data_IF_453714303713
#
_entry.id   IF_453714303713
#
_cell.length_a   1.000
_cell.length_b   1.000
_cell.length_c   1.000
_cell.angle_alpha   90.00
_cell.angle_beta   90.00
_cell.angle_gamma   90.00
#
_symmetry.space_group_name_H-M   'P 1'
#
loop_
_entity.id
_entity.type
_entity.pdbx_description
1 polymer ?
#
# COMPACT_ATOMS: atom_id res chain seq x y z
N UNK A 1 -15.10 -17.70 2.79
CA UNK A 1 -13.94 -16.60 3.39
C UNK A 1 -15.21 -15.98 4.38
N UNK A 2 -14.55 -16.33 5.57
CA UNK A 2 -15.53 -15.54 6.87
C UNK A 2 -14.82 -14.86 7.48
N UNK A 3 -13.68 -13.83 7.02
CA UNK A 3 -13.65 -12.96 7.70
C UNK A 3 -13.34 -11.44 6.97
N UNK A 4 -14.03 -10.65 7.47
CA UNK A 4 -14.07 -9.35 7.08
C UNK A 4 -12.60 -9.09 7.36
N UNK A 5 -12.34 -8.59 6.12
CA UNK A 5 -10.60 -7.45 6.12
C UNK A 5 -11.02 -6.40 7.19
N UNK A 6 -10.73 -6.51 7.57
CA UNK A 6 -10.56 -5.14 9.27
C UNK A 6 -9.60 -3.75 8.65
N UNK A 7 -10.12 -2.87 9.00
CA UNK A 7 -8.83 -1.68 8.35
C UNK A 7 -9.42 -0.43 9.71
N UNK A 8 -8.32 0.56 9.94
CA UNK A 8 -8.32 1.15 10.34
C UNK A 8 -8.83 2.70 9.49
N UNK A 9 -9.62 3.62 10.45
CA UNK A 9 -9.52 4.59 9.51
C UNK A 9 -8.42 5.38 9.62
N UNK A 10 -8.27 6.81 8.90
CA UNK A 10 -6.87 7.25 9.10
C UNK A 10 -6.25 8.05 9.99
N UNK A 11 -7.31 8.15 11.33
CA UNK A 11 -6.87 9.05 12.02
C UNK A 11 -6.32 7.78 13.24
N UNK A 12 -7.41 7.06 13.42
CA UNK A 12 -6.79 5.49 14.19
C UNK A 12 -5.29 5.18 13.99
N UNK A 13 -5.00 5.28 12.45
CA UNK A 13 -4.19 4.76 11.91
C UNK A 13 -2.76 5.66 12.19
N UNK A 14 -2.77 7.23 11.90
CA UNK A 14 -2.10 7.79 12.28
C UNK A 14 -1.58 8.07 14.21
N UNK A 15 -2.83 7.96 14.65
CA UNK A 15 -2.80 7.67 16.61
C UNK A 15 -1.95 6.28 16.57
N UNK A 16 -2.44 5.15 16.24
CA UNK A 16 -1.58 4.18 16.42
C UNK A 16 -0.22 4.11 16.11
N UNK A 17 0.45 4.97 14.54
CA UNK A 17 1.75 5.24 14.39
C UNK A 17 2.48 5.82 15.58
N UNK A 18 1.79 7.22 15.67
CA UNK A 18 2.39 8.13 16.58
C UNK A 18 2.63 7.42 18.23
N UNK A 19 1.75 6.30 18.73
CA UNK A 19 1.91 5.90 20.03
C UNK A 19 2.39 4.46 20.18
N UNK A 20 2.23 3.43 18.87
CA UNK A 20 2.50 2.31 18.69
C UNK A 20 3.63 1.91 17.34
N UNK A 21 4.48 2.54 17.20
CA UNK A 21 5.30 2.61 16.44
C UNK A 21 5.81 0.87 15.93
N UNK A 22 5.47 -0.22 16.41
CA UNK A 22 5.61 -1.35 16.07
C UNK A 22 4.47 -1.98 16.29
N UNK A 23 3.27 -1.48 16.15
CA UNK A 23 2.10 -1.83 16.71
C UNK A 23 1.78 -3.32 15.78
N UNK A 24 1.96 -3.25 14.94
CA UNK A 24 1.87 -4.44 13.85
C UNK A 24 2.58 -5.75 14.19
N UNK A 25 3.81 -5.45 14.13
CA UNK A 25 4.80 -5.94 14.60
C UNK A 25 4.99 -6.88 16.30
N UNK A 26 4.05 -6.36 16.66
CA UNK A 26 4.08 -6.31 18.33
C UNK A 26 2.61 -7.20 18.01
N UNK A 27 1.71 -7.14 17.66
CA UNK A 27 0.16 -7.90 17.38
C UNK A 27 0.80 -9.20 16.78
N UNK A 28 1.59 -9.09 16.02
CA UNK A 28 1.54 -10.64 14.99
C UNK A 28 2.86 -11.65 15.84
N UNK A 29 3.91 -11.13 16.61
CA UNK A 29 4.51 -11.66 17.60
C UNK A 29 3.57 -11.95 18.56
N UNK A 30 2.47 -11.20 19.41
CA UNK A 30 2.15 -12.10 20.81
C UNK A 30 0.93 -12.92 20.19
N UNK A 31 0.72 -12.97 19.17
CA UNK A 31 -0.77 -13.95 18.24
C UNK A 31 0.42 -15.14 18.34
N UNK A 32 1.34 -14.99 17.24
CA UNK A 32 2.34 -16.57 17.61
C UNK A 32 2.83 -17.24 18.92
N UNK A 33 3.23 -16.28 19.57
CA UNK A 33 3.21 -16.50 21.21
C UNK A 33 2.25 -17.58 22.04
N UNK A 34 1.32 -16.92 21.77
CA UNK A 34 0.17 -17.38 22.52
C UNK A 34 -0.02 -18.99 21.96
N UNK A 35 0.16 -19.67 20.94
CA UNK A 35 0.34 -20.67 20.43
C UNK A 35 1.62 -21.66 20.59
N UNK A 36 2.60 -20.79 21.27
CA UNK A 36 3.61 -21.46 21.55
C UNK A 36 4.07 -22.15 22.72
N UNK A 37 3.18 -21.51 23.30
CA UNK A 37 2.94 -21.67 25.20
C UNK A 37 2.03 -22.72 25.00
N UNK A 38 0.43 -22.25 24.52
CA UNK A 38 -0.52 -23.56 24.18
C UNK A 38 0.20 -24.75 24.29
N UNK A 39 0.89 -25.41 23.34
CA UNK A 39 1.20 -26.72 23.06
C UNK A 39 2.19 -27.20 23.89
N UNK A 40 2.83 -26.77 24.90
CA UNK A 40 3.40 -27.26 25.88
C UNK A 40 2.82 -27.39 27.28
N UNK A 41 1.28 -26.66 27.41
CA UNK A 41 0.73 -27.46 28.64
C UNK A 41 -0.21 -28.03 28.80
N UNK A 42 -0.53 -29.73 27.51
CA UNK A 42 -1.09 -30.42 27.41
C UNK A 42 -2.14 -30.70 26.78
N UNK A 43 -1.89 -31.67 25.89
CA UNK A 43 -3.31 -32.77 25.53
C UNK A 43 -4.74 -32.16 24.58
N UNK A 44 -4.84 -30.73 24.68
CA UNK A 44 -6.36 -30.15 24.00
C UNK A 44 -5.94 -28.85 23.23
N UNK A 45 -6.09 -29.40 21.47
CA UNK A 45 -6.22 -28.10 20.72
C UNK A 45 -7.38 -27.32 21.16
N UNK A 46 -6.90 -26.01 21.82
CA UNK A 46 -8.20 -24.71 21.53
C UNK A 46 -8.00 -24.45 20.56
N UNK A 47 -8.94 -23.71 19.74
CA UNK A 47 -9.00 -22.99 18.49
C UNK A 47 -8.52 -21.71 18.95
N UNK A 48 -7.03 -21.26 19.33
CA UNK A 48 -6.58 -20.44 19.22
C UNK A 48 -6.59 -19.21 17.41
N UNK A 49 -6.87 -17.90 17.73
CA UNK A 49 -7.10 -17.51 16.56
C UNK A 49 -6.03 -17.90 15.63
N UNK A 50 -6.30 -18.43 14.24
CA UNK A 50 -5.37 -18.79 13.07
C UNK A 50 -5.16 -17.42 12.27
N UNK A 51 -3.49 -17.34 12.68
CA UNK A 51 -3.10 -16.95 11.36
C UNK A 51 -2.92 -17.66 9.79
N UNK A 52 -4.39 -17.67 9.38
CA UNK A 52 -3.91 -18.50 8.15
C UNK A 52 -4.05 -17.63 6.78
N UNK A 53 -3.33 -18.17 6.27
CA UNK A 53 -2.87 -17.24 4.54
C UNK A 53 -3.01 -18.25 3.74
N UNK A 54 -4.58 -18.68 2.98
CA UNK A 54 -4.76 -19.37 2.20
C UNK A 54 -4.40 -18.89 0.99
N UNK A 55 -3.53 -20.07 0.10
CA UNK A 55 -3.35 -19.63 -1.23
C UNK A 55 -4.37 -20.15 -2.43
N UNK A 56 -4.82 -18.97 -3.04
CA UNK A 56 -5.26 -19.11 -4.06
C UNK A 56 -4.43 -18.71 -5.44
N UNK A 57 -4.55 -19.78 -6.68
CA UNK A 57 -4.45 -19.12 -7.75
C UNK A 57 -5.43 -19.35 -8.74
N UNK A 58 -4.91 -18.30 -9.76
CA UNK A 58 -5.85 -18.69 -11.03
C UNK A 58 -5.19 -19.20 -12.06
N UNK A 59 -6.04 -20.61 -12.84
CA UNK A 59 -5.36 -21.58 -13.55
C UNK A 59 -5.16 -20.70 -15.20
N UNK A 60 -5.72 -19.79 -15.45
CA UNK A 60 -5.53 -18.92 -16.92
C UNK A 60 -5.41 -17.40 -16.81
N UNK A 61 -5.04 -16.76 -17.26
CA UNK A 61 -4.36 -15.22 -16.91
C UNK A 61 -4.48 -14.90 -18.48
N UNK A 62 -5.72 -13.97 -19.22
CA UNK A 62 -5.81 -13.29 -20.46
C UNK A 62 -4.59 -11.90 -20.46
N UNK A 63 -4.35 -11.06 -19.45
CA UNK A 63 -3.39 -9.64 -19.23
C UNK A 63 -2.31 -10.11 -18.30
N UNK A 64 -1.18 -9.59 -19.01
CA UNK A 64 0.06 -9.06 -18.85
C UNK A 64 0.71 -7.90 -18.05
N UNK A 65 -0.77 -6.69 -17.92
CA UNK A 65 -0.94 -5.71 -17.16
C UNK A 65 -0.44 -6.05 -15.95
N UNK A 66 0.75 -5.35 -14.95
CA UNK A 66 0.66 -4.86 -13.07
C UNK A 66 -0.75 -4.22 -12.67
N UNK A 67 -1.33 -3.05 -13.61
CA UNK A 67 -2.25 -2.11 -13.47
C UNK A 67 -3.68 -2.78 -13.61
N UNK A 68 -3.35 -3.68 -13.76
CA UNK A 68 -5.31 -4.53 -13.63
C UNK A 68 -5.16 -5.91 -13.37
N UNK A 69 -6.41 -5.72 -12.10
CA UNK A 69 -6.85 -7.16 -11.88
C UNK A 69 -7.78 -7.86 -12.36
N UNK A 70 -7.59 -9.34 -12.00
CA UNK A 70 -8.78 -9.94 -12.73
C UNK A 70 -10.23 -10.03 -12.11
N UNK A 71 -11.06 -9.96 -12.94
CA UNK A 71 -12.37 -10.20 -12.00
C UNK A 71 -12.61 -11.75 -11.27
N UNK A 72 -13.12 -11.69 -10.38
CA UNK A 72 -13.15 -13.09 -9.79
C UNK A 72 -14.40 -13.77 -10.79
N UNK A 73 -15.62 -13.00 -10.95
CA UNK A 73 -16.53 -14.02 -11.55
C UNK A 73 -15.83 -14.55 -13.10
N UNK A 74 -15.06 -13.92 -13.84
CA UNK A 74 -14.45 -14.42 -14.93
C UNK A 74 -12.87 -15.69 -14.59
N UNK A 75 -12.40 -15.17 -13.21
CA UNK A 75 -11.67 -16.20 -13.12
C UNK A 75 -12.20 -16.66 -11.69
N UNK A 76 -12.39 -17.84 -10.99
CA UNK A 76 -12.19 -17.65 -9.57
C UNK A 76 -11.11 -18.51 -9.16
N UNK A 77 -10.86 -17.59 -7.76
CA UNK A 77 -10.15 -18.09 -7.34
C UNK A 77 -9.75 -20.06 -7.01
N UNK A 78 -9.11 -20.86 -7.48
CA UNK A 78 -8.42 -22.23 -6.84
C UNK A 78 -7.89 -22.28 -5.56
N UNK A 79 -8.10 -22.70 -4.13
CA UNK A 79 -7.88 -22.93 -3.12
C UNK A 79 -6.70 -23.88 -3.54
N UNK A 80 -5.72 -24.07 -2.99
CA UNK A 80 -4.29 -25.00 -3.11
C UNK A 80 -3.95 -24.93 -2.27
N UNK A 81 -4.01 -24.64 -1.14
CA UNK A 81 -3.19 -24.72 -0.18
C UNK A 81 -3.06 -23.75 0.90
N UNK A 82 -2.71 -24.23 2.32
CA UNK A 82 -2.96 -23.34 3.57
C UNK A 82 -1.38 -23.19 4.12
N UNK A 83 -1.16 -21.76 4.41
CA UNK A 83 0.22 -21.53 5.52
C UNK A 83 -0.11 -21.13 6.74
N UNK A 84 0.60 -21.64 7.80
CA UNK A 84 -0.24 -21.62 8.58
C UNK A 84 1.72 -21.18 9.85
N UNK A 85 1.66 -19.78 10.24
CA UNK A 85 2.34 -18.74 10.93
C UNK A 85 2.32 -19.36 12.61
N UNK A 86 3.24 -20.28 13.17
CA UNK A 86 3.14 -21.44 14.18
C UNK A 86 4.91 -21.31 15.33
N UNK A 87 5.25 -20.02 14.67
CA UNK A 87 6.83 -19.70 15.79
C UNK A 87 7.35 -18.38 14.94
N UNK A 88 7.86 -17.86 15.97
CA UNK A 88 9.07 -16.75 16.36
C UNK A 88 10.03 -17.07 15.89
N UNK A 89 10.57 -16.24 15.07
CA UNK A 89 12.19 -15.88 14.65
C UNK A 89 12.51 -15.98 16.49
N UNK A 90 13.58 -16.72 16.54
CA UNK A 90 15.22 -16.42 17.63
C UNK A 90 15.87 -15.24 17.53
N UNK A 91 16.34 -14.95 16.79
CA UNK A 91 16.92 -13.44 17.07
C UNK A 91 16.10 -13.09 15.59
N UNK A 92 16.01 -11.73 15.74
CA UNK A 92 15.36 -10.72 14.87
C UNK A 92 16.24 -10.57 13.73
N UNK A 93 17.76 -9.60 13.95
CA UNK A 93 18.88 -9.49 12.93
C UNK A 93 18.81 -10.63 12.27
N UNK A 94 18.66 -11.95 12.22
CA UNK A 94 19.57 -13.38 11.99
C UNK A 94 18.51 -13.40 11.33
N UNK A 95 16.98 -13.58 11.54
CA UNK A 95 15.84 -14.13 11.05
C UNK A 95 15.09 -13.55 10.08
N UNK A 96 15.39 -12.22 10.31
CA UNK A 96 14.08 -11.26 9.65
C UNK A 96 15.17 -10.25 8.90
N UNK A 97 15.89 -9.37 9.33
CA UNK A 97 16.55 -8.61 8.47
C UNK A 97 17.71 -9.08 7.75
N UNK A 98 17.90 -10.10 8.11
CA UNK A 98 18.57 -11.09 6.92
C UNK A 98 18.40 -12.05 6.16
N UNK A 99 16.93 -12.09 5.98
CA UNK A 99 15.99 -12.82 4.68
C UNK A 99 16.34 -11.86 3.98
N UNK A 100 16.51 -12.92 2.45
CA UNK A 100 16.53 -12.49 1.69
C UNK A 100 15.35 -13.22 0.59
N UNK A 101 14.27 -12.35 0.17
CA UNK A 101 13.10 -12.98 -1.37
C UNK A 101 13.64 -12.38 -2.23
N UNK A 102 13.34 -13.03 -3.22
CA UNK A 102 13.48 -12.33 -4.68
C UNK A 102 12.43 -13.59 -5.47
N UNK A 103 11.83 -12.51 -6.60
CA UNK A 103 10.52 -13.52 -7.39
C UNK A 103 11.24 -14.85 -8.58
N UNK A 104 12.65 -14.58 -8.51
CA UNK A 104 13.51 -15.20 -9.12
C UNK A 104 13.86 -16.18 -8.91
N UNK A 105 13.41 -16.74 -8.03
CA UNK A 105 13.82 -18.00 -6.86
C UNK A 105 12.10 -19.08 -7.33
N UNK A 106 12.10 -19.12 -8.41
CA UNK A 106 11.28 -20.23 -8.68
C UNK A 106 11.75 -22.00 -8.61
N UNK A 107 10.69 -22.58 -8.05
CA UNK A 107 11.20 -24.16 -8.48
C UNK A 107 10.72 -24.21 -10.20
N UNK A 108 10.76 -25.59 -10.76
CA UNK A 108 10.74 -26.53 -11.45
C UNK A 108 8.96 -26.38 -11.83
N UNK A 109 8.51 -25.99 -13.11
CA UNK A 109 6.96 -26.32 -12.97
C UNK A 109 6.41 -24.51 -12.78
N UNK A 110 6.89 -23.48 -12.44
CA UNK A 110 6.82 -22.07 -12.12
C UNK A 110 7.62 -21.07 -13.05
N UNK A 111 6.95 -20.41 -14.16
CA UNK A 111 8.13 -19.96 -14.99
C UNK A 111 7.44 -17.93 -14.80
N UNK A 112 8.51 -16.85 -15.08
CA UNK A 112 7.82 -15.50 -15.22
C UNK A 112 7.00 -15.98 -16.65
N UNK A 113 6.25 -15.10 -16.13
CA UNK A 113 5.29 -14.00 -17.52
C UNK A 113 6.44 -12.97 -18.29
N UNK A 114 5.89 -12.77 -19.30
CA UNK A 114 6.77 -11.90 -19.94
C UNK A 114 6.15 -10.00 -19.60
N UNK A 115 5.71 -10.10 -18.30
CA UNK A 115 4.86 -8.60 -17.72
C UNK A 115 6.55 -7.85 -17.69
N UNK A 116 6.36 -6.36 -17.85
CA UNK A 116 7.39 -5.56 -17.99
C UNK A 116 8.10 -5.47 -16.66
N UNK A 117 7.31 -5.70 -15.53
CA UNK A 117 7.36 -4.86 -14.21
C UNK A 117 8.11 -6.30 -13.79
N UNK A 118 7.56 -7.62 -13.81
CA UNK A 118 8.12 -8.50 -13.32
C UNK A 118 9.69 -9.23 -13.85
N UNK A 119 9.76 -8.58 -15.18
CA UNK A 119 10.64 -8.94 -15.96
C UNK A 119 12.15 -8.10 -15.13
N UNK A 120 11.76 -6.84 -14.65
CA UNK A 120 12.70 -6.19 -13.99
C UNK A 120 13.04 -6.78 -12.55
N UNK A 121 12.20 -6.87 -12.26
CA UNK A 121 12.22 -7.55 -10.54
C UNK A 121 13.07 -8.97 -10.43
N UNK A 122 13.72 -9.79 -11.54
CA UNK A 122 14.26 -10.95 -11.46
C UNK A 122 15.29 -10.60 -11.37
N UNK A 123 15.44 -9.02 -12.12
CA UNK A 123 16.96 -8.85 -11.82
C UNK A 123 17.42 -8.02 -10.39
N UNK A 124 16.26 -7.07 -10.12
CA UNK A 124 16.45 -6.27 -9.25
C UNK A 124 17.15 -6.74 -7.56
N UNK A 125 16.45 -7.68 -7.74
CA UNK A 125 16.58 -8.33 -5.92
C UNK A 125 17.41 -8.87 -5.82
N UNK A 126 18.12 -9.49 -6.85
CA UNK A 126 19.41 -10.42 -6.89
C UNK A 126 20.51 -9.55 -6.22
N UNK A 127 20.13 -8.51 -6.97
CA UNK A 127 21.42 -7.14 -7.31
C UNK A 127 21.65 -6.49 -5.72
N UNK A 128 20.05 -6.15 -5.30
CA UNK A 128 20.45 -5.50 -4.26
C UNK A 128 20.40 -6.06 -2.91
N UNK A 129 20.79 -7.71 -3.35
CA UNK A 129 20.95 -8.61 -1.86
C UNK A 129 22.95 -8.91 -1.86
N UNK A 130 23.52 -8.45 -3.28
CA UNK A 130 24.56 -8.77 -2.98
C UNK A 130 24.93 -7.20 -2.46
N UNK A 131 24.60 -5.97 -2.66
CA UNK A 131 24.75 -5.03 -2.14
C UNK A 131 24.43 -4.63 -0.32
N UNK A 132 23.42 -5.90 0.16
CA UNK A 132 22.94 -5.14 1.29
C UNK A 132 23.74 -7.02 2.27
N UNK A 133 23.53 -7.99 1.65
CA UNK A 133 24.15 -9.20 2.71
C UNK A 133 25.45 -9.39 1.45
N UNK A 134 25.75 -9.62 1.20
CA UNK A 134 27.00 -9.72 0.13
C UNK A 134 26.79 -11.11 -0.93
N UNK A 135 27.84 -11.42 -1.85
CA UNK A 135 27.65 -12.11 -2.49
C UNK A 135 27.61 -14.30 -2.05
N UNK A 136 27.68 -14.28 -1.22
CA UNK A 136 27.04 -15.43 -0.30
C UNK A 136 26.03 -15.18 0.28
N UNK A 137 25.50 -14.54 0.44
CA UNK A 137 23.91 -14.39 0.88
C UNK A 137 22.88 -15.46 1.06
N UNK A 138 23.39 -16.34 -0.17
CA UNK A 138 22.45 -17.63 0.19
C UNK A 138 22.35 -18.46 0.98
N UNK A 139 23.94 -18.43 1.51
CA UNK A 139 24.96 -19.76 2.79
C UNK A 139 23.70 -19.08 3.97
N UNK A 140 23.36 -17.99 3.95
CA UNK A 140 22.97 -17.65 5.14
C UNK A 140 21.91 -18.58 6.41
N UNK A 141 21.70 -18.81 7.15
CA UNK A 141 21.11 -19.94 7.29
C UNK A 141 19.44 -19.79 7.30
N UNK A 142 19.01 -18.28 7.19
CA UNK A 142 17.53 -18.13 6.95
C UNK A 142 17.02 -18.70 5.55
N UNK A 143 18.72 -18.09 4.38
CA UNK A 143 18.11 -18.10 3.22
C UNK A 143 18.47 -19.31 2.72
N UNK A 144 19.58 -20.89 3.27
CA UNK A 144 19.79 -21.92 2.47
C UNK A 144 18.44 -22.70 2.33
N UNK A 145 18.54 -23.49 1.65
CA UNK A 145 17.42 -24.50 0.77
C UNK A 145 17.76 -25.18 2.17
N UNK A 146 16.68 -25.68 2.79
CA UNK A 146 16.10 -26.49 3.89
C UNK A 146 16.70 -27.86 4.13
N UNK A 147 16.25 -28.57 2.61
CA UNK A 147 16.31 -29.88 2.60
C UNK A 147 16.78 -30.07 0.84
N UNK A 148 17.67 -29.14 0.36
CA UNK A 148 18.18 -29.49 -0.69
C UNK A 148 19.54 -29.20 -0.42
N UNK A 149 20.64 -30.27 -1.27
CA UNK A 149 21.89 -30.12 -1.16
C UNK A 149 22.71 -29.31 -2.36
N UNK A 150 22.83 -28.11 -2.51
CA UNK A 150 23.10 -27.62 -3.45
C UNK A 150 24.78 -27.86 -3.86
N UNK A 151 24.98 -28.19 -5.45
CA UNK A 151 25.98 -28.93 -5.75
C UNK A 151 26.19 -27.91 -6.98
N UNK A 152 27.23 -27.11 -7.42
CA UNK A 152 27.71 -26.18 -8.74
C UNK A 152 29.14 -26.01 -8.92
N UNK A 153 29.16 -25.06 -9.93
CA UNK A 153 30.38 -24.61 -9.77
C UNK A 153 31.48 -23.46 -9.25
N UNK A 154 30.14 -22.74 -8.75
CA UNK A 154 30.34 -21.16 -8.09
C UNK A 154 31.90 -21.50 -6.73
N UNK A 155 32.51 -20.49 -6.68
CA UNK A 155 33.63 -20.73 -5.69
C UNK A 155 33.81 -18.96 -5.56
N UNK A 156 34.34 -19.37 -4.09
CA UNK A 156 34.81 -18.02 -3.54
C UNK A 156 33.97 -16.43 -3.59
N UNK A 157 34.51 -15.36 -2.91
CA UNK A 157 33.02 -14.27 -2.88
C UNK A 157 33.61 -14.27 -1.05
N UNK A 158 33.37 -12.64 -0.64
CA UNK A 158 33.22 -12.23 1.01
C UNK A 158 32.54 -13.28 1.48
N UNK A 159 32.78 -13.76 3.06
CA UNK A 159 32.13 -14.28 3.78
C UNK A 159 31.56 -16.28 3.36
N UNK A 160 32.24 -16.26 2.38
CA UNK A 160 31.66 -17.79 1.73
C UNK A 160 32.54 -19.14 3.45
N UNK A 161 30.98 -19.66 3.75
CA UNK A 161 31.33 -20.36 4.85
C UNK A 161 31.71 -21.78 3.84
N UNK A 162 30.92 -22.27 3.02
CA UNK A 162 30.84 -23.31 1.98
C UNK A 162 31.76 -22.82 0.46
N UNK A 163 32.70 -23.57 0.24
CA UNK A 163 33.17 -23.22 -0.96
C UNK A 163 33.55 -24.20 -1.49
N UNK A 164 33.12 -25.52 -1.27
CA UNK A 164 33.09 -26.64 -2.22
C UNK A 164 34.09 -27.64 -2.39
N UNK A 165 35.07 -27.49 -1.63
CA UNK A 165 36.20 -28.16 -1.46
C UNK A 165 37.24 -28.10 -2.15
N UNK A 166 37.94 -29.44 -2.49
CA UNK A 166 38.82 -29.60 -3.53
C UNK A 166 37.98 -30.06 -5.27
N UNK A 167 36.57 -29.98 -5.15
CA UNK A 167 36.25 -29.81 -6.40
C UNK A 167 36.59 -29.22 -7.41
N UNK A 168 36.75 -29.45 -8.22
CA UNK A 168 36.69 -28.78 -9.87
C UNK A 168 35.31 -27.50 -9.92
N UNK A 169 35.76 -26.21 -10.39
CA UNK A 169 35.30 -25.30 -10.61
C UNK A 169 34.65 -24.79 -12.30
N UNK A 170 34.65 -25.52 -12.75
CA UNK A 170 34.28 -25.47 -13.99
C UNK A 170 33.60 -26.62 -14.66
N UNK A 171 32.93 -26.37 -15.87
CA UNK A 171 31.69 -27.38 -16.36
C UNK A 171 31.74 -27.43 -18.47
N UNK A 172 32.76 -28.28 -18.79
CA UNK A 172 32.23 -29.78 -18.89
C UNK A 172 34.04 -29.75 -17.63
N UNK A 173 34.12 -31.05 -17.28
CA UNK A 173 35.13 -31.58 -16.84
C UNK A 173 35.51 -33.34 -16.74
N UNK A 174 36.74 -33.72 -16.35
CA UNK A 174 36.91 -35.20 -16.76
C UNK A 174 36.63 -36.12 -14.51
N UNK A 175 36.54 -35.26 -14.14
CA UNK A 175 36.67 -35.57 -12.66
C UNK A 175 35.50 -35.49 -11.68
N UNK A 176 34.21 -35.38 -12.24
CA UNK A 176 32.51 -35.45 -12.54
C UNK A 176 32.04 -34.28 -11.77
N UNK A 177 31.22 -34.51 -10.40
CA UNK A 177 30.46 -33.52 -10.48
C UNK A 177 28.84 -33.06 -11.04
N UNK A 178 28.52 -31.79 -10.54
CA UNK A 178 27.05 -31.35 -10.98
C UNK A 178 26.83 -31.83 -12.35
N UNK A 179 25.80 -32.12 -12.46
CA UNK A 179 25.82 -32.13 -14.17
C UNK A 179 24.45 -30.99 -14.68
N UNK A 180 24.32 -30.80 -15.65
CA UNK A 180 23.19 -29.79 -16.05
C UNK A 180 21.82 -31.05 -16.10
N UNK A 181 20.89 -30.95 -16.21
CA UNK A 181 19.26 -31.58 -16.21
C UNK A 181 18.34 -30.79 -16.85
N UNK A 182 18.67 -30.22 -18.05
CA UNK A 182 17.56 -29.33 -18.96
C UNK A 182 16.37 -29.93 -19.03
N UNK A 183 16.50 -30.91 -19.15
CA UNK A 183 14.85 -31.13 -19.36
C UNK A 183 13.82 -31.30 -18.26
N UNK A 184 14.28 -31.47 -17.04
CA UNK A 184 13.75 -30.93 -15.68
C UNK A 184 13.37 -29.81 -15.27
N UNK A 185 14.71 -28.92 -15.87
CA UNK A 185 14.53 -27.29 -15.68
C UNK A 185 14.47 -26.70 -17.42
N UNK A 186 13.54 -27.06 -17.94
CA UNK A 186 13.06 -26.48 -19.52
C UNK A 186 12.00 -25.45 -19.67
N UNK A 187 12.47 -24.53 -19.77
CA UNK A 187 11.36 -23.27 -19.87
C UNK A 187 10.60 -23.81 -20.95
N UNK A 188 8.92 -22.97 -20.76
CA UNK A 188 7.91 -22.98 -21.77
C UNK A 188 8.56 -22.26 -22.95
N UNK A 189 8.16 -23.25 -24.37
CA UNK A 189 8.75 -22.32 -25.79
C UNK A 189 7.63 -21.57 -25.90
N UNK A 190 7.86 -20.21 -26.34
CA UNK A 190 6.77 -19.84 -26.81
C UNK A 190 7.38 -18.32 -28.00
N UNK A 191 6.44 -18.78 -29.09
CA UNK A 191 6.92 -17.57 -30.62
C UNK A 191 6.91 -16.13 -29.91
N UNK A 192 7.85 -15.56 -30.45
CA UNK A 192 8.08 -13.85 -30.13
C UNK A 192 8.33 -13.60 -31.23
N UNK A 193 7.52 -12.34 -31.81
CA UNK A 193 7.61 -11.26 -33.13
C UNK A 193 7.31 -9.91 -32.35
N UNK A 194 8.21 -9.22 -33.28
CA UNK A 194 7.97 -7.65 -33.39
C UNK A 194 9.46 -6.90 -33.10
N UNK A 195 9.42 -5.63 -32.88
CA UNK A 195 10.69 -4.71 -32.95
C UNK A 195 10.95 -4.46 -31.34
N UNK A 196 12.62 -4.41 -31.29
CA UNK A 196 13.07 -4.19 -30.30
C UNK A 196 12.80 -2.29 -29.86
N UNK A 197 12.35 -2.24 -29.28
CA UNK A 197 12.22 -0.96 -28.90
C UNK A 197 11.42 -0.53 -27.67
N UNK A 198 11.62 0.83 -27.30
CA UNK A 198 11.11 1.12 -25.96
C UNK A 198 9.75 1.80 -26.55
N UNK A 199 8.45 1.51 -25.80
CA UNK A 199 7.25 1.53 -25.96
C UNK A 199 6.93 2.72 -25.01
N UNK A 200 5.65 3.41 -25.25
CA UNK A 200 5.36 4.27 -24.23
C UNK A 200 3.79 3.35 -24.01
N UNK A 201 3.49 3.82 -22.75
CA UNK A 201 1.99 3.58 -22.06
C UNK A 201 0.91 4.39 -22.01
N UNK A 202 0.83 6.09 -23.15
CA UNK A 202 0.38 6.91 -23.16
C UNK A 202 -1.50 6.23 -23.55
N UNK A 203 -1.40 5.19 -24.66
CA UNK A 203 -2.55 4.63 -24.79
C UNK A 203 -3.51 4.10 -24.58
N UNK A 204 -2.93 3.41 -22.82
CA UNK A 204 -3.27 2.17 -22.30
C UNK A 204 -4.68 2.75 -21.29
N UNK A 205 -5.81 2.23 -20.82
CA UNK A 205 -6.41 2.25 -20.18
C UNK A 205 -6.53 2.31 -18.99
N UNK A 206 -6.55 3.80 -18.23
CA UNK A 206 -5.72 3.58 -16.96
C UNK A 206 -7.02 4.39 -16.01
N UNK A 207 -8.34 4.35 -16.13
CA UNK A 207 -9.46 4.59 -16.20
C UNK A 207 -10.61 4.01 -15.59
N UNK A 208 -10.97 2.78 -16.27
CA UNK A 208 -11.86 1.98 -16.10
C UNK A 208 -11.81 0.88 -14.89
N UNK A 209 -10.30 0.31 -14.54
CA UNK A 209 -10.84 -0.25 -13.43
C UNK A 209 -11.01 0.47 -12.43
N UNK A 210 -10.03 1.51 -11.99
CA UNK A 210 -10.49 2.63 -11.02
C UNK A 210 -11.71 2.85 -10.72
N UNK A 211 -12.78 3.07 -11.76
CA UNK A 211 -14.04 3.29 -12.35
C UNK A 211 -14.65 2.12 -11.60
N UNK A 212 -14.44 0.80 -11.98
CA UNK A 212 -15.43 -0.02 -11.55
C UNK A 212 -14.99 -0.32 -10.15
N UNK A 213 -13.94 -0.09 -9.52
CA UNK A 213 -13.52 0.33 -7.87
C UNK A 213 -14.27 1.12 -7.17
N UNK A 214 -14.37 2.23 -7.33
CA UNK A 214 -15.52 3.30 -7.08
C UNK A 214 -16.70 2.91 -7.15
N UNK A 215 -17.51 2.60 -8.05
CA UNK A 215 -18.77 2.37 -7.91
C UNK A 215 -18.95 1.27 -7.68
N UNK A 216 -18.70 0.22 -7.88
CA UNK A 216 -18.94 -1.70 -7.22
C UNK A 216 -18.40 -2.48 -6.45
N UNK A 217 -16.98 -1.83 -6.22
CA UNK A 217 -16.27 -2.35 -5.02
C UNK A 217 -16.21 -1.58 -3.68
N UNK A 218 -16.45 -0.17 -3.33
CA UNK A 218 -16.59 1.02 -2.60
C UNK A 218 -18.20 0.94 -2.22
N UNK A 219 -18.96 0.51 -0.82
CA UNK A 219 -19.87 1.14 -0.33
C UNK A 219 -19.71 2.72 0.10
N UNK A 220 -20.76 3.47 0.46
CA UNK A 220 -20.45 5.07 0.60
C UNK A 220 -19.66 5.24 1.56
N UNK A 221 -19.78 5.11 2.47
CA UNK A 221 -19.04 4.70 3.44
C UNK A 221 -17.32 4.88 3.25
N UNK A 222 -17.49 3.75 2.45
CA UNK A 222 -16.08 3.66 2.18
C UNK A 222 -15.60 4.64 1.35
N UNK A 223 -16.07 5.08 0.82
CA UNK A 223 -15.93 6.10 -0.40
C UNK A 223 -15.28 7.35 0.10
N UNK A 224 -16.62 7.71 1.35
CA UNK A 224 -16.08 9.13 2.44
C UNK A 224 -14.83 8.70 2.80
N UNK A 225 -14.59 7.90 3.17
CA UNK A 225 -13.48 7.67 3.92
C UNK A 225 -11.83 7.87 2.88
N UNK A 226 -11.81 7.00 1.89
CA UNK A 226 -11.10 7.79 0.69
C UNK A 226 -11.03 8.73 0.29
N UNK A 227 -11.86 9.33 0.12
CA UNK A 227 -11.79 11.25 -0.45
C UNK A 227 -11.17 11.85 0.73
N UNK A 228 -11.84 11.52 1.91
CA UNK A 228 -11.49 12.14 3.33
C UNK A 228 -9.37 12.04 3.16
N UNK A 229 -9.12 10.97 3.28
CA UNK A 229 -7.65 10.42 3.38
C UNK A 229 -6.96 11.23 1.80
N UNK A 230 -7.63 11.09 0.55
CA UNK A 230 -6.85 12.07 -0.42
C UNK A 230 -7.04 13.18 -0.26
N UNK A 231 -7.62 13.74 0.16
CA UNK A 231 -8.09 15.33 0.59
C UNK A 231 -7.13 15.68 1.75
N UNK A 232 -7.22 15.02 2.55
CA UNK A 232 -5.94 15.05 4.02
C UNK A 232 -4.76 15.68 3.54
N UNK A 233 -4.33 14.52 2.33
CA UNK A 233 -2.92 14.81 1.73
C UNK A 233 -2.93 15.63 0.54
N UNK A 234 -3.76 15.77 0.02
CA UNK A 234 -3.83 16.80 -1.22
C UNK A 234 -4.11 18.26 -1.09
N UNK A 235 -4.89 18.71 0.44
CA UNK A 235 -4.83 20.08 0.96
C UNK A 235 -3.29 20.81 1.15
N UNK A 236 -2.34 19.97 1.10
CA UNK A 236 -0.87 20.18 1.71
C UNK A 236 -0.30 20.37 0.66
N UNK A 237 -0.90 19.83 -1.05
CA UNK A 237 0.01 20.44 -2.22
C UNK A 237 0.18 21.47 -2.98
N UNK A 238 0.71 22.25 -3.42
CA UNK A 238 0.71 23.36 -4.11
C UNK A 238 -0.91 23.51 -5.22
N UNK A 239 -1.80 24.84 -5.69
CA UNK A 239 -2.56 24.89 -5.99
C UNK A 239 -2.85 23.56 -7.28
N UNK A 240 -2.09 24.35 -8.19
CA UNK A 240 -1.86 23.43 -9.52
C UNK A 240 -1.90 22.01 -9.50
N UNK A 241 -1.27 21.52 -8.34
CA UNK A 241 -1.16 20.02 -8.29
C UNK A 241 -2.48 19.26 -7.81
N UNK A 242 -3.47 20.58 -7.14
CA UNK A 242 -4.56 19.74 -6.43
C UNK A 242 -5.38 20.06 -7.86
N UNK A 243 -5.64 21.00 -8.50
CA UNK A 243 -6.24 21.06 -9.40
C UNK A 243 -6.12 19.96 -10.76
N UNK A 244 -5.09 19.60 -11.23
CA UNK A 244 -4.11 18.49 -11.66
C UNK A 244 -5.15 16.58 -11.24
N UNK A 245 -4.99 16.80 -9.81
CA UNK A 245 -5.20 15.42 -9.06
C UNK A 245 -6.68 15.32 -9.11
N UNK A 246 -7.47 16.71 -8.72
CA UNK A 246 -8.51 16.44 -8.65
C UNK A 246 -9.28 16.06 -10.42
N UNK A 247 -8.77 16.66 -11.36
CA UNK A 247 -8.90 16.62 -12.95
C UNK A 247 -8.88 15.20 -13.32
N UNK A 248 -7.35 14.55 -12.83
CA UNK A 248 -7.94 12.72 -13.02
C UNK A 248 -8.58 12.29 -12.22
N UNK A 249 -8.95 12.35 -11.25
CA UNK A 249 -9.83 11.89 -10.41
C UNK A 249 -11.57 11.86 -11.07
N UNK A 250 -11.43 12.92 -11.59
CA UNK A 250 -12.86 12.73 -12.36
C UNK A 250 -12.80 12.49 -13.76
N UNK A 251 -11.69 12.12 -14.66
CA UNK A 251 -11.81 10.90 -15.99
C UNK A 251 -12.25 9.62 -15.29
N UNK A 252 -11.78 9.29 -13.85
CA UNK A 252 -12.34 7.84 -13.26
C UNK A 252 -13.95 7.83 -13.20
N UNK A 253 -14.66 9.50 -12.46
CA UNK A 253 -15.60 9.29 -12.17
C UNK A 253 -16.31 10.46 -11.67
N UNK A 254 -17.30 11.41 -11.98
CA UNK A 254 -17.80 13.06 -12.26
C UNK A 254 -17.73 13.22 -10.56
N UNK A 255 -17.98 11.83 -10.09
CA UNK A 255 -18.82 12.26 -8.52
C UNK A 255 -17.80 11.99 -7.76
N UNK A 256 -16.62 10.99 -7.95
CA UNK A 256 -14.59 10.88 -7.51
C UNK A 256 -14.51 12.11 -7.28
N UNK A 257 -14.49 13.20 -8.86
CA UNK A 257 -13.52 14.52 -8.72
C UNK A 257 -14.56 15.60 -7.84
N UNK A 258 -15.83 15.37 -8.00
CA UNK A 258 -16.34 16.60 -7.15
C UNK A 258 -16.15 16.65 -5.47
N UNK A 259 -16.25 15.03 -5.09
CA UNK A 259 -16.00 14.92 -3.63
C UNK A 259 -14.94 14.90 -3.12
N UNK A 260 -13.81 14.92 -3.94
CA UNK A 260 -12.15 15.12 -3.43
C UNK A 260 -12.24 16.88 -3.91
N UNK A 261 -12.56 17.57 -4.70
CA UNK A 261 -12.89 19.30 -5.13
C UNK A 261 -13.09 19.29 -3.48
N UNK A 262 -14.67 18.82 -3.34
CA UNK A 262 -15.58 19.57 -1.53
C UNK A 262 -14.36 19.86 -0.36
N UNK A 263 -14.15 18.41 -0.38
CA UNK A 263 -13.52 17.71 0.70
C UNK A 263 -12.06 18.30 0.91
N UNK A 264 -11.37 18.67 -0.28
CA UNK A 264 -10.27 19.44 -0.30
C UNK A 264 -10.45 20.73 0.07
N UNK A 265 -11.44 21.43 -0.20
CA UNK A 265 -11.52 22.63 -0.35
C UNK A 265 -11.79 23.19 1.18
N UNK A 266 -13.07 22.38 1.53
CA UNK A 266 -13.09 22.78 3.13
C UNK A 266 -12.01 22.07 3.94
N UNK A 267 -11.17 21.42 3.85
CA UNK A 267 -9.88 21.50 4.63
C UNK A 267 -8.55 22.82 4.31
N UNK A 268 -8.92 23.04 3.40
CA UNK A 268 -8.33 24.20 3.34
C UNK A 268 -8.85 25.59 4.29
N UNK A 269 -10.07 25.63 3.68
CA UNK A 269 -10.88 26.52 4.57
C UNK A 269 -10.62 26.30 6.17
N UNK A 270 -10.93 25.49 6.99
CA UNK A 270 -10.67 25.25 8.12
C UNK A 270 -9.58 25.36 8.55
N UNK A 271 -8.11 24.71 7.32
CA UNK A 271 -6.71 25.36 8.33
C UNK A 271 -6.90 27.46 8.31
N UNK A 272 -6.94 27.84 7.11
CA UNK A 272 -6.87 28.85 6.80
C UNK A 272 -7.59 29.64 8.37
N UNK A 273 -8.98 29.29 8.93
CA UNK A 273 -9.75 29.51 9.65
C UNK A 273 -8.84 29.77 11.21
N UNK A 274 -8.56 28.24 11.26
CA UNK A 274 -7.13 28.03 12.07
C UNK A 274 -5.74 28.95 12.70
N UNK A 275 -5.50 29.61 11.10
CA UNK A 275 -4.31 30.20 11.16
C UNK A 275 -4.87 31.44 11.73
N UNK A 276 -6.34 32.05 11.21
CA UNK A 276 -6.00 33.20 11.27
C UNK A 276 -6.41 33.30 13.21
N UNK A 277 -7.14 32.40 13.67
CA UNK A 277 -7.36 31.97 15.07
C UNK A 277 -6.16 32.15 16.16
N UNK A 278 -5.16 31.45 15.28
CA UNK A 278 -3.36 31.29 15.92
C UNK A 278 -2.99 32.59 15.76
N UNK A 279 -3.04 33.08 14.80
CA UNK A 279 -2.39 34.62 14.46
C UNK A 279 -2.65 35.63 15.08
N UNK A 280 -4.41 35.26 15.28
CA UNK A 280 -5.40 36.56 16.21
C UNK A 280 -5.01 36.12 17.70
N UNK A 281 -4.66 34.69 17.82
CA UNK A 281 -4.08 34.09 19.67
C UNK A 281 -2.63 34.88 19.85
N UNK A 282 -2.31 34.69 18.50
CA UNK A 282 0.00 35.06 19.07
C UNK A 282 -0.39 36.55 19.05
N UNK A 283 -1.19 37.69 17.99
CA UNK A 283 -0.99 38.81 18.15
C UNK A 283 -1.72 39.47 19.33
N UNK A 284 -2.72 39.04 20.07
CA UNK A 284 -3.20 38.81 21.19
C UNK A 284 -2.10 38.99 22.58
N UNK A 285 -1.00 38.68 22.51
CA UNK A 285 0.20 38.74 23.21
C UNK A 285 0.58 40.16 23.80
N UNK A 286 0.00 40.61 22.54
CA UNK A 286 0.59 42.64 22.97
C UNK A 286 -0.29 42.91 23.26
N UNK A 287 -1.55 42.39 23.78
CA UNK A 287 -3.00 43.87 24.31
C UNK A 287 -2.94 43.30 25.36
N UNK A 288 -2.88 43.76 26.30
CA UNK A 288 -3.45 43.59 28.22
C UNK A 288 -4.33 44.58 28.38
N UNK A 289 -5.56 44.46 28.03
CA UNK A 289 -6.95 45.24 28.76
C UNK A 289 -8.06 44.94 27.84
N UNK A 290 -9.15 44.31 28.38
CA UNK A 290 -10.26 43.90 28.36
C UNK A 290 -11.24 45.21 29.21
N UNK A 291 -12.74 45.28 29.06
CA UNK A 291 -13.47 44.58 28.03
C UNK A 291 -14.60 45.34 27.03
N UNK A 292 -15.63 44.80 26.39
CA UNK A 292 -16.44 43.54 26.69
C UNK A 292 -16.44 43.49 25.14
N UNK A 293 -16.77 41.87 24.57
CA UNK A 293 -17.38 41.53 23.23
C UNK A 293 -18.87 42.31 23.34
N UNK A 294 -18.54 43.20 21.91
CA UNK A 294 -19.89 43.53 21.35
C UNK A 294 -18.69 44.36 20.39
N UNK A 295 -17.96 43.96 19.52
CA UNK A 295 -17.80 44.79 18.16
C UNK A 295 -16.26 44.13 16.97
N UNK A 296 -16.93 42.93 16.38
CA UNK A 296 -16.45 42.83 14.82
C UNK A 296 -17.33 42.37 14.05
N UNK A 297 -18.13 43.37 14.00
CA UNK A 297 -18.64 43.26 12.52
C UNK A 297 -19.11 45.04 12.24
N UNK A 298 -17.78 45.27 11.28
CA UNK A 298 -17.75 46.93 10.93
C UNK A 298 -16.14 46.77 9.95
N UNK A 299 -16.57 46.91 8.57
CA UNK A 299 -15.95 47.31 7.95
C UNK A 299 -15.21 46.21 6.72
N UNK A 300 -15.44 46.27 5.71
CA UNK A 300 -14.99 45.39 5.02
C UNK A 300 -15.54 44.57 4.03
N UNK A 301 -15.89 44.78 3.29
CA UNK A 301 -16.81 43.93 1.61
C UNK A 301 -16.19 42.77 1.51
N UNK A 302 -17.22 41.45 2.19
CA UNK A 302 -18.10 41.25 1.00
C UNK A 302 -17.36 39.79 0.32
N UNK A 303 -16.67 38.96 0.83
CA UNK A 303 -16.61 37.81 0.24
C UNK A 303 -16.35 36.63 1.29
N UNK A 304 -16.72 36.32 2.70
CA UNK A 304 -17.13 35.31 3.30
C UNK A 304 -18.50 35.03 3.38
N UNK A 305 -19.42 35.78 3.25
CA UNK A 305 -20.29 35.51 3.28
C UNK A 305 -21.22 34.31 1.68
N UNK A 306 -20.55 34.94 0.66
CA UNK A 306 -20.55 34.46 -0.75
C UNK A 306 -20.14 32.66 -0.59
N UNK A 307 -19.14 32.76 0.02
CA UNK A 307 -18.70 31.55 0.25
C UNK A 307 -19.50 30.26 1.62
N UNK A 308 -19.88 31.03 2.58
CA UNK A 308 -21.06 30.08 3.48
C UNK A 308 -22.12 30.01 2.15
N UNK A 309 -22.91 30.95 1.94
CA UNK A 309 -23.87 30.68 1.01
C UNK A 309 -23.61 29.41 -0.37
N UNK A 310 -22.59 29.52 -0.79
CA UNK A 310 -21.71 28.25 -2.02
C UNK A 310 -22.08 26.77 -0.69
N UNK A 311 -21.34 27.13 0.38
CA UNK A 311 -21.08 25.98 0.79
C UNK A 311 -22.53 25.31 1.59
N UNK A 312 -23.35 26.78 1.91
CA UNK A 312 -24.84 25.56 2.49
C UNK A 312 -25.70 25.35 1.30
N UNK A 313 -25.55 25.94 -0.19
CA UNK A 313 -26.31 25.13 -1.48
C UNK A 313 -25.57 24.13 -1.83
N UNK A 314 -24.41 23.62 -1.44
CA UNK A 314 -23.62 22.37 -1.89
C UNK A 314 -24.05 21.38 -1.18
N UNK A 315 -23.95 21.88 0.28
CA UNK A 315 -24.41 20.86 1.26
C UNK A 315 -26.30 20.53 1.89
N UNK A 316 -26.89 20.89 1.22
CA UNK A 316 -28.13 20.77 1.34
C UNK A 316 -29.00 21.13 2.87
N UNK A 317 -28.60 22.01 3.24
CA UNK A 317 -28.51 22.45 4.64
C UNK A 317 -29.24 23.59 4.66
N UNK A 318 -30.42 23.41 5.49
CA UNK A 318 -31.41 25.02 5.53
C UNK A 318 -30.69 25.87 6.42
N UNK A 319 -30.67 27.00 6.24
CA UNK A 319 -29.88 27.92 7.91
C UNK A 319 -31.30 28.39 7.50
N UNK A 320 -31.58 28.40 9.23
CA UNK A 320 -32.26 29.11 10.04
C UNK A 320 -31.79 30.46 10.41
N UNK A 321 -32.41 31.88 9.98
CA UNK A 321 -31.90 33.31 10.69
C UNK A 321 -32.90 33.41 12.58
N UNK A 322 -32.42 33.50 13.47
CA UNK A 322 -32.91 34.84 14.28
C UNK A 322 -32.88 35.95 13.43
N UNK A 323 -34.21 36.36 13.09
CA UNK A 323 -34.91 38.22 12.90
C UNK A 323 -35.02 38.80 14.29
N UNK A 324 -33.69 39.49 14.32
CA UNK A 324 -33.70 40.89 15.17
C UNK A 324 -34.82 41.77 14.11
N UNK A 325 -35.86 42.07 15.31
CA UNK A 325 -37.06 42.73 15.17
C UNK A 325 -36.84 44.17 14.85
N UNK A 326 -36.02 44.88 14.61
CA UNK A 326 -35.32 46.11 14.23
C UNK A 326 -34.49 46.96 13.35
N UNK A 327 -34.54 45.66 12.15
CA UNK A 327 -33.81 46.36 10.90
C UNK A 327 -35.05 45.54 9.73
N UNK A 328 -35.73 46.61 9.24
CA UNK A 328 -36.13 46.62 7.96
C UNK A 328 -35.04 46.80 6.99
N UNK A 329 -34.29 46.32 5.85
CA UNK A 329 -33.99 46.54 5.02
C UNK A 329 -34.16 45.39 3.72
N UNK A 330 -35.01 45.70 2.86
CA UNK A 330 -34.88 44.64 1.97
C UNK A 330 -33.34 44.40 1.03
N UNK A 331 -33.34 42.76 1.03
CA UNK A 331 -31.83 42.99 -0.27
C UNK A 331 -32.62 41.67 -0.80
N UNK A 332 -33.09 41.50 -1.75
CA UNK A 332 -33.61 40.81 -2.80
C UNK A 332 -31.94 40.31 -3.53
N UNK A 333 -32.00 38.73 -3.05
CA UNK A 333 -30.78 38.03 -3.96
C UNK A 333 -31.69 36.18 -4.59
#
# INVERSE_FOLDING_TARGET
>A
MKGKEKQFNAEAGAKVAGTKIAGAQTAIFEITKCRTGYRQKGGAEMDAPKCLVNFLFFLKAPSLFLLQVWSRKQYPLIPVGKIVLNRNPTNYFADVEQAAFSPAHMIPGIEPSPDKMLQGRLFAYTDTHFHRLGANYQQLAINCPYRARVHNYQRDGPMAFHNQDGAPNYFPNSFGGPKDDYKSFAEHKFLCSGDVQRYNSSDEDNFTQPKIFWNKVLNEDERKRLVENIAGHLSNAQPFIREKVVNNFAHVDPDFGRQSLVITLFNLFNHFAIIEIDFLISSKAAFAETPPVASIVSKGTDFGWLKLLLACKISNLEAKWPVDKNQKNLIRI
#
